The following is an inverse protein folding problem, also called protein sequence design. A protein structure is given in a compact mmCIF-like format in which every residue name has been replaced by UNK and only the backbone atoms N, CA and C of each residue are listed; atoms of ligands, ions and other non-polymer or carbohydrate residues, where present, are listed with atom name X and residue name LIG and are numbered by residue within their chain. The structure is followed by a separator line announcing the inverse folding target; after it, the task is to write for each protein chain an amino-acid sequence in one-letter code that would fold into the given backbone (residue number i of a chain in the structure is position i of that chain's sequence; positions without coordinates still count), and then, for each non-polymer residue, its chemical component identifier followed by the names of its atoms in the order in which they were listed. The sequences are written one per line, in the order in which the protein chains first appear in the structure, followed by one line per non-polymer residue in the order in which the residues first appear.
data_IF_941006838764
#
_entry.id   IF_941006838764
#
_cell.length_a   1.000
_cell.length_b   1.000
_cell.length_c   1.000
_cell.angle_alpha   90.00
_cell.angle_beta   90.00
_cell.angle_gamma   90.00
#
_symmetry.space_group_name_H-M   'P 1'
#
loop_
_entity.id
_entity.type
_entity.pdbx_description
1 polymer ?
#
# COMPACT_ATOMS: atom_id res chain seq x y z
N UNK A 1 58.18 -21.74 -20.61
CA UNK A 1 57.61 -23.14 -21.20
C UNK A 1 56.28 -23.07 -21.17
N UNK A 2 55.12 -22.28 -22.64
CA UNK A 2 54.62 -22.73 -23.75
C UNK A 2 53.55 -23.32 -23.37
N UNK A 3 52.76 -22.56 -24.54
CA UNK A 3 52.48 -22.38 -25.36
C UNK A 3 50.35 -21.99 -25.78
N UNK A 4 50.53 -21.03 -26.09
CA UNK A 4 49.47 -20.61 -27.60
C UNK A 4 48.47 -21.53 -27.68
N UNK A 5 47.25 -21.00 -28.04
CA UNK A 5 47.19 -20.51 -29.52
C UNK A 5 45.04 -20.68 -29.56
N UNK A 6 43.73 -19.99 -30.23
CA UNK A 6 43.96 -19.49 -30.86
C UNK A 6 42.36 -19.63 -31.26
N UNK A 7 42.08 -18.15 -31.19
CA UNK A 7 41.12 -17.29 -32.46
C UNK A 7 40.36 -18.43 -33.33
N UNK A 8 38.71 -17.88 -33.86
CA UNK A 8 38.16 -18.33 -34.66
C UNK A 8 37.28 -17.56 -34.44
N UNK A 9 37.41 -16.36 -35.22
CA UNK A 9 35.93 -15.79 -35.85
C UNK A 9 35.34 -15.96 -36.66
N UNK A 10 34.42 -15.58 -36.74
CA UNK A 10 32.89 -16.26 -38.18
C UNK A 10 31.84 -14.99 -37.79
N UNK A 11 31.93 -14.47 -39.36
CA UNK A 11 31.34 -13.13 -39.53
C UNK A 11 30.08 -14.26 -40.20
N UNK A 12 28.95 -13.56 -40.55
CA UNK A 12 28.17 -13.56 -41.69
C UNK A 12 26.72 -12.82 -41.57
N UNK A 13 26.74 -11.87 -42.19
CA UNK A 13 25.86 -11.04 -42.78
C UNK A 13 24.56 -11.37 -43.06
N UNK A 14 23.43 -10.22 -42.93
CA UNK A 14 22.44 -10.50 -43.72
C UNK A 14 21.31 -9.03 -43.35
N UNK A 15 21.23 -8.60 -44.44
CA UNK A 15 20.40 -7.48 -44.72
C UNK A 15 18.83 -7.82 -44.63
N UNK A 16 17.95 -7.09 -44.28
CA UNK A 16 16.31 -7.20 -44.98
C UNK A 16 15.43 -5.74 -43.95
N UNK A 17 16.01 -5.02 -44.73
CA UNK A 17 14.71 -3.58 -44.64
C UNK A 17 13.50 -3.60 -45.66
N UNK A 18 12.79 -3.74 -44.96
CA UNK A 18 11.93 -3.67 -45.78
C UNK A 18 10.75 -2.15 -45.16
N UNK A 19 10.48 -1.28 -45.41
CA UNK A 19 9.43 -0.29 -45.93
C UNK A 19 8.18 -0.09 -46.34
N UNK A 20 6.78 -0.38 -45.90
CA UNK A 20 6.14 0.14 -46.57
C UNK A 20 4.96 0.88 -45.56
N UNK A 21 5.28 2.07 -46.35
CA UNK A 21 4.21 3.08 -46.31
C UNK A 21 2.79 2.84 -46.98
N UNK A 22 1.40 2.72 -46.07
CA UNK A 22 0.24 2.43 -46.84
C UNK A 22 -0.63 3.66 -46.02
N UNK A 23 -0.81 4.71 -46.84
CA UNK A 23 -2.06 5.74 -46.30
C UNK A 23 -3.18 4.73 -46.90
N UNK A 24 -3.92 4.82 -45.60
CA UNK A 24 -5.43 4.10 -46.37
C UNK A 24 -6.50 5.43 -45.42
N UNK A 25 -6.73 6.49 -46.14
CA UNK A 25 -7.78 7.10 -45.61
C UNK A 25 -9.01 6.55 -46.10
N UNK A 26 -10.33 6.42 -44.85
CA UNK A 26 -11.30 5.91 -44.26
C UNK A 26 -12.06 6.60 -43.69
N UNK A 27 -12.79 7.36 -43.76
CA UNK A 27 -13.78 7.89 -43.10
C UNK A 27 -14.93 6.95 -42.35
N UNK A 28 -15.09 6.50 -41.15
CA UNK A 28 -16.03 5.37 -40.62
C UNK A 28 -16.66 6.22 -39.30
N UNK A 29 -18.14 6.76 -39.31
CA UNK A 29 -18.84 7.36 -38.23
C UNK A 29 -18.88 5.90 -37.30
N UNK A 30 -18.58 5.36 -36.10
CA UNK A 30 -18.28 4.85 -35.55
C UNK A 30 -18.97 5.34 -34.24
N UNK A 31 -20.10 4.58 -33.72
CA UNK A 31 -20.30 5.18 -32.39
C UNK A 31 -19.69 5.14 -31.45
N UNK A 32 -19.50 5.84 -30.12
CA UNK A 32 -18.44 5.71 -28.77
C UNK A 32 -18.90 4.33 -28.03
N UNK A 33 -18.19 3.08 -28.19
CA UNK A 33 -18.50 2.08 -27.15
C UNK A 33 -17.21 2.36 -26.09
N UNK A 34 -17.91 2.78 -24.90
CA UNK A 34 -17.57 3.15 -23.63
C UNK A 34 -16.32 2.18 -23.35
N UNK A 35 -15.43 1.62 -23.79
CA UNK A 35 -14.53 1.10 -23.16
C UNK A 35 -13.20 1.52 -22.85
N UNK A 36 -13.37 1.96 -21.52
CA UNK A 36 -12.33 2.50 -20.88
C UNK A 36 -10.83 1.64 -21.10
N UNK A 37 -10.10 2.27 -21.75
CA UNK A 37 -8.98 1.51 -22.31
C UNK A 37 -8.13 1.61 -20.87
N UNK A 38 -7.81 0.70 -20.15
CA UNK A 38 -6.92 0.73 -19.08
C UNK A 38 -5.71 -0.01 -20.01
N UNK A 39 -4.62 0.65 -19.27
CA UNK A 39 -3.60 -0.23 -20.06
C UNK A 39 -3.14 -1.41 -19.86
N UNK A 40 -3.36 -2.65 -20.20
CA UNK A 40 -2.76 -3.89 -19.91
C UNK A 40 -1.55 -3.47 -19.71
N UNK A 41 -0.96 -4.39 -18.37
CA UNK A 41 0.33 -4.84 -17.43
C UNK A 41 0.69 -5.74 -18.82
N UNK A 42 2.12 -5.35 -19.26
CA UNK A 42 2.71 -7.01 -20.09
C UNK A 42 2.60 -8.17 -19.02
N UNK A 43 2.72 -8.01 -17.46
CA UNK A 43 3.24 -8.40 -16.31
C UNK A 43 2.16 -9.61 -16.27
N UNK A 44 0.87 -8.91 -16.41
CA UNK A 44 -0.52 -9.64 -15.95
C UNK A 44 -1.06 -10.14 -17.73
N UNK A 45 -0.66 -10.17 -18.61
CA UNK A 45 -0.51 -10.81 -19.83
C UNK A 45 0.67 -11.92 -19.68
N UNK A 46 1.78 -11.26 -19.37
CA UNK A 46 2.69 -12.80 -19.58
C UNK A 46 2.30 -13.39 -18.34
N UNK A 47 1.75 -12.88 -16.87
CA UNK A 47 1.36 -14.49 -15.67
C UNK A 47 -0.12 -15.11 -16.42
N UNK A 48 -1.09 -14.56 -17.07
CA UNK A 48 -2.78 -15.37 -17.85
C UNK A 48 -2.01 -16.27 -19.14
N UNK A 49 -0.96 -15.57 -19.61
CA UNK A 49 -0.38 -16.80 -20.62
C UNK A 49 0.32 -18.23 -20.27
N UNK A 50 1.13 -18.10 -18.97
CA UNK A 50 2.08 -18.80 -18.12
C UNK A 50 0.74 -19.43 -16.73
N UNK A 51 -0.81 -18.92 -16.77
CA UNK A 51 -1.35 -19.70 -15.41
C UNK A 51 -1.21 -21.23 -15.50
N UNK A 52 -1.60 -21.80 -16.72
CA UNK A 52 -1.48 -23.15 -16.60
C UNK A 52 -0.14 -23.83 -16.92
N UNK A 53 0.69 -23.48 -16.40
CA UNK A 53 2.59 -24.01 -16.50
C UNK A 53 2.62 -23.85 -15.10
N UNK A 54 2.03 -22.92 -14.10
CA UNK A 54 2.26 -22.93 -12.89
C UNK A 54 0.83 -23.86 -11.91
N UNK A 55 -0.08 -24.11 -12.56
CA UNK A 55 -1.28 -25.03 -12.01
C UNK A 55 -0.47 -26.55 -12.02
N UNK A 56 0.34 -26.94 -11.20
CA UNK A 56 0.67 -28.61 -11.22
C UNK A 56 -0.80 -29.28 -11.00
N UNK A 57 -0.69 -29.99 -12.47
CA UNK A 57 -2.17 -30.63 -12.27
C UNK A 57 -1.89 -32.32 -12.31
N UNK A 58 -1.14 -32.51 -11.32
CA UNK A 58 -1.12 -34.08 -10.39
C UNK A 58 -2.18 -34.77 -10.56
N UNK A 59 -2.69 -35.63 -11.07
CA UNK A 59 -3.36 -36.48 -11.19
C UNK A 59 -4.25 -37.33 -9.84
N UNK A 60 -3.29 -36.66 -8.77
CA UNK A 60 -3.73 -36.99 -6.99
C UNK A 60 -3.96 -35.55 -6.90
N UNK A 61 -3.90 -34.99 -7.44
CA UNK A 61 -4.49 -33.53 -6.35
C UNK A 61 -6.16 -32.46 -6.65
N UNK A 62 -6.96 -33.35 -5.71
CA UNK A 62 -8.10 -32.66 -5.89
C UNK A 62 -8.43 -31.22 -5.72
N UNK A 63 -8.36 -30.47 -6.86
CA UNK A 63 -8.86 -28.99 -6.90
C UNK A 63 -9.70 -28.33 -5.41
N UNK A 64 -9.85 -27.93 -4.50
CA UNK A 64 -10.92 -27.72 -3.27
C UNK A 64 -10.92 -26.24 -3.31
N UNK A 65 -12.01 -25.62 -3.76
CA UNK A 65 -12.83 -24.43 -4.12
C UNK A 65 -12.75 -23.96 -2.97
N UNK A 66 -12.85 -22.80 -2.48
CA UNK A 66 -12.75 -21.61 -1.21
C UNK A 66 -13.88 -20.66 -0.96
N UNK A 67 -14.79 -20.33 -0.16
CA UNK A 67 -15.11 -19.11 -0.33
C UNK A 67 -14.48 -18.66 0.34
N UNK A 68 -14.17 -17.10 -0.18
CA UNK A 68 -13.47 -16.02 0.23
C UNK A 68 -14.33 -15.35 1.49
N UNK A 69 -13.91 -15.71 3.26
CA UNK A 69 -14.60 -15.07 3.80
C UNK A 69 -14.76 -13.87 3.99
N UNK A 70 -15.94 -12.61 4.05
CA UNK A 70 -16.22 -11.20 4.87
C UNK A 70 -15.38 -10.92 6.36
N UNK A 71 -14.50 -10.36 5.73
CA UNK A 71 -13.75 -9.92 7.45
C UNK A 71 -14.41 -9.24 8.43
N UNK A 72 -14.14 -9.43 9.72
CA UNK A 72 -14.86 -8.19 10.66
C UNK A 72 -13.84 -7.59 10.68
N UNK A 73 -13.80 -6.34 10.39
CA UNK A 73 -12.87 -5.37 10.23
C UNK A 73 -12.59 -4.87 11.55
N UNK A 74 -14.00 -4.52 12.59
CA UNK A 74 -13.95 -4.36 13.84
C UNK A 74 -12.80 -4.58 14.88
N UNK A 75 -12.37 -6.85 14.47
CA UNK A 75 -11.68 -6.75 15.40
C UNK A 75 -10.29 -7.16 15.01
N UNK A 76 -10.50 -6.85 13.48
CA UNK A 76 -8.91 -6.47 12.66
C UNK A 76 -7.90 -5.51 12.67
N UNK A 77 -8.88 -4.26 12.51
CA UNK A 77 -8.43 -2.82 12.44
C UNK A 77 -8.18 -2.34 14.01
N UNK A 78 -6.54 -2.06 14.38
CA UNK A 78 -6.29 -1.22 15.58
C UNK A 78 -6.28 0.05 14.83
N UNK A 79 -7.40 0.84 15.94
CA UNK A 79 -7.73 2.52 15.41
C UNK A 79 -6.41 3.46 15.77
N UNK A 80 -5.82 4.18 15.06
CA UNK A 80 -4.62 5.41 15.06
C UNK A 80 -4.64 5.75 16.45
N UNK A 81 -5.87 5.99 16.95
CA UNK A 81 -5.92 6.93 18.24
C UNK A 81 -5.24 5.27 19.53
N UNK A 82 -5.52 4.45 19.48
CA UNK A 82 -5.36 3.31 20.09
C UNK A 82 -3.54 3.43 19.94
N UNK A 83 -3.08 2.92 18.99
CA UNK A 83 -1.85 3.00 18.31
C UNK A 83 -1.15 4.25 19.14
N UNK A 84 -1.55 5.34 18.64
CA UNK A 84 -0.41 6.70 19.22
C UNK A 84 -0.42 6.80 20.63
N UNK A 85 -1.68 6.39 21.33
CA UNK A 85 -1.53 6.70 22.75
C UNK A 85 -0.90 5.33 23.40
N UNK A 86 -0.58 4.00 23.32
CA UNK A 86 0.23 3.39 23.22
C UNK A 86 1.47 3.47 23.38
N UNK A 87 2.05 4.31 22.19
CA UNK A 87 3.46 4.76 21.69
C UNK A 87 3.41 6.05 22.55
N UNK A 88 2.78 6.91 22.69
CA UNK A 88 2.96 7.71 23.96
C UNK A 88 2.91 7.50 25.45
N UNK A 89 2.40 6.49 25.46
CA UNK A 89 2.02 5.82 26.91
C UNK A 89 3.39 5.33 27.37
N UNK A 90 4.17 4.67 26.39
CA UNK A 90 5.13 3.57 26.29
C UNK A 90 6.67 4.94 26.73
N UNK A 91 6.73 5.98 25.67
CA UNK A 91 7.48 6.86 26.40
C UNK A 91 7.90 7.73 26.89
N UNK A 92 6.35 7.92 27.67
CA UNK A 92 6.10 8.84 28.28
C UNK A 92 6.25 8.22 30.25
N UNK A 93 6.55 7.11 30.08
CA UNK A 93 6.88 6.68 31.41
C UNK A 93 7.94 7.47 31.85
N UNK A 94 8.23 8.40 33.16
CA UNK A 94 9.19 8.53 33.69
C UNK A 94 9.98 7.51 34.46
N UNK A 95 11.21 6.87 34.12
CA UNK A 95 11.79 5.35 34.37
C UNK A 95 12.71 5.05 34.03
N UNK A 96 13.99 5.41 34.64
CA UNK A 96 15.33 5.14 34.15
C UNK A 96 15.24 3.47 33.56
N UNK A 97 15.29 2.98 32.42
CA UNK A 97 15.44 1.23 32.22
C UNK A 97 17.11 1.36 31.65
N UNK A 98 16.89 0.31 33.17
CA UNK A 98 18.39 -0.74 33.06
C UNK A 98 18.48 -1.28 31.89
N UNK A 99 19.73 -0.72 31.36
CA UNK A 99 20.48 -1.20 29.57
C UNK A 99 21.48 -2.73 30.25
N UNK A 100 21.08 -3.57 29.73
CA UNK A 100 22.02 -4.43 30.13
C UNK A 100 23.01 -4.36 29.63
N UNK A 101 24.20 -3.93 30.37
CA UNK A 101 25.39 -3.11 31.01
C UNK A 101 25.92 -2.46 31.65
N UNK A 102 24.66 -1.96 32.27
CA UNK A 102 24.81 -0.78 33.65
C UNK A 102 24.95 0.47 33.30
N UNK A 103 24.43 1.16 31.98
CA UNK A 103 23.56 2.19 31.94
C UNK A 103 21.97 2.58 32.54
N UNK A 104 21.62 3.54 32.24
CA UNK A 104 20.24 3.91 32.44
C UNK A 104 19.80 4.53 31.24
N UNK A 105 18.64 4.38 30.71
CA UNK A 105 17.93 4.69 29.41
C UNK A 105 16.64 5.96 30.25
N UNK A 106 16.67 7.16 29.41
CA UNK A 106 15.60 8.06 29.67
C UNK A 106 14.57 8.09 28.33
N UNK A 107 13.33 7.30 28.30
CA UNK A 107 12.36 7.26 27.38
C UNK A 107 12.21 8.65 26.54
N UNK A 108 11.93 9.42 27.23
CA UNK A 108 11.43 10.78 27.09
C UNK A 108 12.03 11.57 26.52
N UNK A 109 13.39 11.28 26.54
CA UNK A 109 15.04 11.92 25.63
C UNK A 109 14.68 10.95 24.23
N UNK A 110 14.38 10.04 24.22
CA UNK A 110 13.64 9.22 22.57
C UNK A 110 13.34 9.92 21.50
N UNK A 111 11.92 10.00 22.26
CA UNK A 111 10.43 10.49 21.70
C UNK A 111 11.35 12.53 21.74
N UNK A 112 11.86 13.33 22.41
CA UNK A 112 12.37 14.26 21.82
C UNK A 112 13.67 14.72 20.50
N UNK A 113 14.30 13.71 21.07
CA UNK A 113 14.98 13.60 19.89
C UNK A 113 14.38 12.92 18.69
N UNK A 114 13.74 11.98 18.21
CA UNK A 114 12.37 11.88 17.16
C UNK A 114 12.11 13.28 16.72
N UNK A 115 11.53 14.02 17.49
CA UNK A 115 11.12 15.36 17.45
C UNK A 115 11.53 16.09 16.35
N UNK A 116 12.73 15.94 16.99
CA UNK A 116 14.14 16.98 16.14
C UNK A 116 14.72 16.02 14.74
N UNK A 117 14.64 14.92 14.67
CA UNK A 117 15.04 13.98 13.46
C UNK A 117 13.62 13.81 12.41
N UNK A 118 12.40 14.68 12.72
CA UNK A 118 11.37 14.59 12.29
C UNK A 118 11.31 15.84 11.39
N UNK A 119 11.78 16.94 12.30
CA UNK A 119 11.83 18.51 11.36
C UNK A 119 13.05 18.38 10.20
N UNK A 120 14.03 17.89 10.99
CA UNK A 120 15.02 17.62 9.49
C UNK A 120 14.90 16.96 8.56
N UNK A 121 14.37 15.57 8.54
CA UNK A 121 13.39 14.96 7.64
C UNK A 121 12.26 15.45 6.94
N UNK A 122 11.66 16.42 7.64
CA UNK A 122 10.45 17.11 6.45
C UNK A 122 11.08 17.97 5.90
N UNK A 123 11.95 18.74 6.19
CA UNK A 123 13.19 19.94 5.78
C UNK A 123 13.50 19.01 4.28
N UNK A 124 14.34 18.21 4.62
CA UNK A 124 15.48 17.79 3.50
C UNK A 124 14.12 16.52 2.45
N UNK A 125 12.98 16.01 3.08
CA UNK A 125 11.95 16.09 1.86
C UNK A 125 10.79 16.74 1.33
N UNK A 126 10.91 18.35 1.46
CA UNK A 126 10.07 18.85 1.37
C UNK A 126 9.89 18.98 0.28
N UNK A 127 11.15 19.27 -0.60
CA UNK A 127 11.34 19.97 -2.17
C UNK A 127 10.57 18.57 -3.23
N UNK A 128 10.89 17.46 -2.66
CA UNK A 128 10.37 16.17 -3.16
C UNK A 128 9.11 16.30 -2.86
N UNK A 129 8.32 16.40 -2.33
CA UNK A 129 6.58 16.63 -1.46
C UNK A 129 6.32 17.76 -2.68
N UNK A 130 6.35 18.51 -2.95
CA UNK A 130 5.91 19.75 -3.65
C UNK A 130 6.39 19.24 -4.83
N UNK A 131 7.41 18.62 -5.79
CA UNK A 131 7.90 18.24 -6.95
C UNK A 131 6.75 17.21 -7.60
N UNK A 132 6.32 16.62 -6.45
CA UNK A 132 5.32 15.39 -6.88
C UNK A 132 3.60 15.91 -6.74
N UNK A 133 3.84 16.83 -6.25
CA UNK A 133 2.28 17.45 -5.86
C UNK A 133 2.35 18.47 -6.76
N UNK A 134 3.21 18.92 -7.46
CA UNK A 134 2.93 19.57 -8.69
C UNK A 134 3.03 18.86 -9.63
N UNK A 135 3.77 17.59 -9.91
CA UNK A 135 3.99 16.58 -11.06
C UNK A 135 1.99 16.37 -11.34
N UNK A 136 1.33 16.12 -9.97
CA UNK A 136 0.26 15.41 -9.63
C UNK A 136 -1.27 16.45 -10.32
N UNK A 137 -0.87 17.84 -9.87
CA UNK A 137 -1.56 18.71 -9.78
C UNK A 137 -1.92 19.01 -11.33
N UNK A 138 -0.64 19.06 -12.20
CA UNK A 138 -0.14 19.19 -13.68
C UNK A 138 -0.99 18.15 -14.47
N UNK A 139 -1.22 17.27 -13.73
CA UNK A 139 -1.35 15.53 -14.68
C UNK A 139 -2.91 15.64 -14.44
N UNK A 140 -3.34 15.89 -13.72
CA UNK A 140 -4.87 16.23 -13.07
C UNK A 140 -5.35 17.52 -13.75
N UNK A 141 -4.85 18.63 -13.76
CA UNK A 141 -5.34 19.58 -15.04
C UNK A 141 -5.39 19.30 -16.28
N UNK A 142 -4.46 18.37 -17.04
CA UNK A 142 -4.28 18.16 -17.89
C UNK A 142 -5.26 16.93 -18.58
N UNK A 143 -5.57 16.58 -17.65
CA UNK A 143 -7.13 15.42 -17.68
C UNK A 143 -8.43 16.12 -17.80
N UNK A 144 -8.35 17.18 -16.52
CA UNK A 144 -9.83 18.07 -17.17
C UNK A 144 -9.44 18.81 -17.71
N UNK A 145 -8.46 19.34 -18.58
CA UNK A 145 -8.52 19.96 -20.07
C UNK A 145 -9.33 19.01 -21.17
N UNK A 146 -8.31 17.45 -20.97
CA UNK A 146 -8.91 16.16 -22.02
C UNK A 146 -10.52 16.37 -22.28
N UNK A 147 -10.75 16.38 -20.74
CA UNK A 147 -12.24 16.36 -20.95
C UNK A 147 -13.30 17.15 -21.33
N UNK A 148 -12.92 18.94 -21.49
CA UNK A 148 -13.11 19.70 -21.42
C UNK A 148 -13.91 19.69 -23.04
N UNK A 149 -15.15 19.66 -22.94
CA UNK A 149 -15.94 19.50 -24.20
C UNK A 149 -16.69 21.24 -24.69
N UNK A 150 -16.57 21.98 -25.78
CA UNK A 150 -16.99 22.98 -25.72
C UNK A 150 -18.72 22.79 -26.25
N UNK A 151 -19.83 23.29 -25.37
CA UNK A 151 -21.22 23.29 -25.47
C UNK A 151 -21.97 24.50 -25.78
N UNK A 152 -23.05 24.45 -26.35
CA UNK A 152 -23.82 25.33 -26.48
C UNK A 152 -24.52 26.01 -25.15
N UNK A 153 -24.27 27.34 -24.99
CA UNK A 153 -24.99 27.45 -23.73
C UNK A 153 -26.71 28.02 -23.42
N UNK A 154 -26.82 27.86 -24.64
CA UNK A 154 -28.77 28.46 -24.96
C UNK A 154 -28.76 29.81 -24.88
N UNK A 155 -27.56 30.23 -24.51
CA UNK A 155 -27.94 32.20 -24.46
C UNK A 155 -27.56 32.43 -25.98
N UNK A 156 -28.12 33.32 -26.53
CA UNK A 156 -27.99 34.00 -27.97
C UNK A 156 -26.91 35.01 -27.61
N UNK A 157 -25.81 34.74 -28.21
CA UNK A 157 -25.07 35.47 -28.75
C UNK A 157 -25.02 36.92 -29.53
N UNK A 158 -25.23 38.13 -29.00
CA UNK A 158 -25.73 39.09 -29.81
C UNK A 158 -25.36 39.64 -31.02
N UNK A 159 -23.74 39.67 -31.07
CA UNK A 159 -22.77 39.87 -31.51
C UNK A 159 -22.53 38.94 -32.63
N UNK A 160 -23.25 37.98 -32.66
CA UNK A 160 -23.67 36.78 -34.00
C UNK A 160 -24.80 36.46 -34.66
N UNK A 161 -25.82 37.22 -33.76
CA UNK A 161 -26.90 37.29 -34.30
C UNK A 161 -27.15 37.52 -35.73
N UNK A 162 -26.91 38.35 -36.01
CA UNK A 162 -26.60 39.13 -37.54
C UNK A 162 -26.50 37.56 -38.53
N UNK A 163 -25.56 37.01 -38.08
CA UNK A 163 -25.35 35.57 -38.96
C UNK A 163 -26.42 34.40 -38.82
N UNK A 164 -27.34 34.53 -38.28
CA UNK A 164 -28.30 33.21 -38.19
C UNK A 164 -28.70 32.64 -39.51
N UNK A 165 -28.93 33.35 -40.10
CA UNK A 165 -29.00 32.47 -41.80
C UNK A 165 -28.06 31.72 -42.61
N UNK A 166 -26.53 32.09 -41.92
CA UNK A 166 -25.61 31.48 -42.47
C UNK A 166 -24.91 30.23 -41.49
N UNK A 167 -25.03 30.59 -40.18
CA UNK A 167 -24.03 30.01 -39.19
C UNK A 167 -25.20 29.68 -37.67
N UNK A 168 -25.05 28.02 -37.84
CA UNK A 168 -26.00 27.83 -36.74
C UNK A 168 -25.09 27.65 -35.50
N UNK A 169 -24.18 28.81 -35.15
CA UNK A 169 -23.37 28.75 -34.04
C UNK A 169 -23.42 30.14 -33.41
N UNK A 170 -25.30 30.39 -33.23
CA UNK A 170 -25.80 31.35 -33.00
C UNK A 170 -25.69 31.83 -31.39
N UNK A 171 -25.57 30.79 -30.09
CA UNK A 171 -25.08 31.02 -29.36
C UNK A 171 -23.67 31.01 -28.83
N UNK A 172 -23.84 31.65 -27.59
CA UNK A 172 -22.26 31.33 -26.58
C UNK A 172 -21.62 29.81 -26.46
N UNK A 173 -20.95 30.29 -26.63
CA UNK A 173 -19.91 28.50 -26.41
C UNK A 173 -19.69 28.65 -25.17
N UNK A 174 -19.90 27.47 -23.95
CA UNK A 174 -19.37 27.31 -22.93
C UNK A 174 -18.08 26.17 -22.66
N UNK A 175 -17.32 26.01 -21.99
CA UNK A 175 -16.46 24.94 -21.80
C UNK A 175 -17.52 24.21 -20.76
N UNK A 176 -17.77 22.95 -20.99
CA UNK A 176 -17.92 21.63 -20.34
C UNK A 176 -17.29 21.07 -19.64
N UNK A 177 -16.71 20.84 -18.75
CA UNK A 177 -15.62 19.81 -17.98
C UNK A 177 -16.57 18.79 -17.71
N UNK A 178 -16.57 17.16 -17.92
CA UNK A 178 -16.83 16.63 -17.49
C UNK A 178 -16.29 16.24 -15.46
N UNK A 179 -17.08 15.58 -14.99
CA UNK A 179 -16.43 15.30 -13.59
C UNK A 179 -15.35 14.72 -13.68
N UNK A 180 -14.29 15.18 -12.28
CA UNK A 180 -13.20 14.10 -13.32
C UNK A 180 -13.42 12.86 -12.13
N UNK A 181 -12.16 11.64 -11.93
CA UNK A 181 -12.37 10.74 -10.85
C UNK A 181 -11.54 11.16 -9.94
N UNK A 182 -12.29 10.85 -8.22
CA UNK A 182 -11.67 10.96 -7.38
C UNK A 182 -10.47 9.91 -6.84
N UNK A 183 -9.23 10.05 -6.67
CA UNK A 183 -9.02 9.38 -5.86
C UNK A 183 -8.51 9.00 -4.29
N UNK A 184 -8.43 7.95 -3.71
CA UNK A 184 -8.01 7.93 -2.69
C UNK A 184 -6.89 6.78 -2.62
N UNK A 185 -5.89 6.79 -1.66
CA UNK A 185 -4.99 5.84 -1.13
C UNK A 185 -4.90 4.98 0.10
N UNK A 186 -4.84 3.56 -0.04
CA UNK A 186 -4.15 3.04 1.07
C UNK A 186 -3.42 2.25 1.03
N UNK A 187 -2.20 2.40 1.91
CA UNK A 187 -0.88 1.73 2.00
C UNK A 187 -1.30 0.57 3.33
N UNK A 188 -0.80 -0.77 3.11
CA UNK A 188 -0.40 -1.84 3.48
C UNK A 188 0.89 -1.97 3.77
N UNK A 189 1.72 -1.72 4.74
CA UNK A 189 3.00 -2.19 5.37
C UNK A 189 3.57 -3.40 5.92
N UNK A 190 4.30 -3.98 5.52
CA UNK A 190 5.01 -5.62 6.20
C UNK A 190 5.62 -5.17 7.89
N UNK A 191 5.02 -5.62 8.53
CA UNK A 191 5.37 -5.30 9.69
C UNK A 191 6.11 -6.70 10.19
N UNK A 192 7.10 -7.26 9.86
CA UNK A 192 7.49 -8.44 10.08
C UNK A 192 9.21 -8.76 10.09
N UNK A 193 9.64 -9.64 11.12
CA UNK A 193 10.70 -10.02 11.34
C UNK A 193 11.77 -9.52 10.22
N UNK A 194 11.59 -9.90 8.79
CA UNK A 194 12.12 -10.58 7.38
C UNK A 194 12.72 -8.38 7.54
N UNK A 195 11.44 -7.61 7.61
CA UNK A 195 11.82 -6.26 7.35
C UNK A 195 12.83 -5.31 8.31
N UNK A 196 13.40 -5.77 9.42
CA UNK A 196 13.94 -4.85 10.25
C UNK A 196 15.06 -4.40 9.95
N UNK A 197 15.38 -4.82 8.75
CA UNK A 197 16.87 -3.74 8.19
C UNK A 197 16.49 -2.82 7.06
N UNK A 198 14.95 -2.38 6.58
CA UNK A 198 14.46 -1.79 5.61
C UNK A 198 13.81 -1.26 6.23
N UNK A 199 13.27 -1.58 7.84
CA UNK A 199 11.96 -1.13 8.22
C UNK A 199 11.85 0.67 8.49
N UNK A 200 13.33 1.61 8.63
CA UNK A 200 13.33 2.85 8.78
C UNK A 200 12.89 3.58 7.24
N UNK A 201 13.78 2.54 5.98
CA UNK A 201 13.73 3.47 5.08
C UNK A 201 12.52 3.70 4.36
N UNK A 202 11.73 2.17 4.36
CA UNK A 202 9.75 2.01 4.68
C UNK A 202 9.45 3.42 5.68
N UNK A 203 9.89 2.65 6.76
CA UNK A 203 8.47 4.29 7.48
C UNK A 203 9.07 5.94 6.48
N UNK A 204 10.49 6.16 6.36
CA UNK A 204 10.13 7.38 5.63
C UNK A 204 9.73 7.30 4.29
N UNK A 205 9.50 6.26 3.57
CA UNK A 205 8.98 6.00 2.21
C UNK A 205 7.80 6.36 2.45
N UNK A 206 7.14 5.61 3.79
CA UNK A 206 5.47 6.10 4.22
C UNK A 206 5.02 7.12 4.21
N UNK A 207 5.73 8.39 5.22
CA UNK A 207 5.76 9.38 5.58
C UNK A 207 5.84 10.43 4.80
N UNK A 208 6.50 9.83 3.51
CA UNK A 208 6.69 10.83 2.22
C UNK A 208 5.39 11.02 1.94
N UNK A 209 4.65 9.88 1.22
CA UNK A 209 3.43 9.66 0.77
C UNK A 209 2.36 10.28 1.00
N UNK A 210 2.45 10.01 2.63
CA UNK A 210 1.32 10.50 3.33
C UNK A 210 1.46 12.07 3.84
N UNK A 211 2.74 12.70 3.54
CA UNK A 211 2.84 14.23 3.38
C UNK A 211 2.31 14.85 2.21
N UNK A 212 2.44 13.78 0.41
CA UNK A 212 2.56 13.79 -0.23
C UNK A 212 0.69 14.39 -0.54
N UNK A 213 -0.52 12.89 0.20
CA UNK A 213 -0.96 12.73 0.15
C UNK A 213 -1.96 13.84 0.67
N UNK A 214 -1.59 14.31 1.81
CA UNK A 214 -2.22 15.60 2.68
C UNK A 214 -1.98 16.62 1.58
N UNK A 215 -0.93 16.82 0.97
CA UNK A 215 -0.50 18.01 0.27
C UNK A 215 -1.77 18.11 -0.90
N UNK A 216 -1.71 17.12 -1.65
CA UNK A 216 -3.06 17.32 -2.92
C UNK A 216 -3.90 16.92 -2.17
N UNK A 217 -4.64 16.54 -0.93
CA UNK A 217 -5.59 16.30 -0.35
C UNK A 217 -6.21 14.99 -1.16
N UNK A 218 -5.93 14.24 -0.59
CA UNK A 218 -5.94 12.76 -1.39
C UNK A 218 -6.18 11.99 0.02
N UNK A 219 -7.83 11.48 -0.08
CA UNK A 219 -8.10 10.44 0.99
C UNK A 219 -7.10 9.26 1.35
N UNK A 220 -6.59 9.46 2.56
CA UNK A 220 -5.57 8.20 2.92
C UNK A 220 -5.51 7.33 3.92
N UNK A 221 -5.20 6.20 4.24
CA UNK A 221 -5.17 5.17 5.26
C UNK A 221 -3.95 4.07 5.38
N UNK A 222 -3.36 4.23 6.04
CA UNK A 222 -2.45 3.32 5.97
C UNK A 222 -2.45 2.48 7.43
N UNK A 223 -2.02 1.25 7.11
CA UNK A 223 -1.81 0.08 7.58
C UNK A 223 -0.69 -0.45 7.71
N UNK A 224 0.04 -1.15 9.10
CA UNK A 224 1.07 -2.48 9.39
C UNK A 224 0.19 -3.47 9.60
N UNK A 225 0.58 -4.38 9.11
CA UNK A 225 -0.03 -5.87 9.11
C UNK A 225 0.56 -6.44 10.11
N UNK A 226 0.61 -7.31 10.78
CA UNK A 226 1.04 -7.82 11.77
C UNK A 226 0.19 -9.11 12.46
N UNK A 227 0.89 -10.41 12.88
CA UNK A 227 0.08 -11.33 13.78
C UNK A 227 0.86 -11.19 15.21
N UNK A 228 1.59 -10.11 15.87
CA UNK A 228 2.27 -10.04 16.52
C UNK A 228 1.39 -9.01 17.68
N UNK A 229 0.62 -8.21 17.20
CA UNK A 229 0.48 -7.29 18.03
C UNK A 229 -1.22 -7.87 19.59
N UNK A 230 -0.77 -7.56 20.72
CA UNK A 230 -1.46 -8.21 21.44
C UNK A 230 -1.29 -9.48 21.72
N UNK A 231 -0.21 -10.85 21.32
CA UNK A 231 0.09 -11.38 21.59
C UNK A 231 0.82 -11.57 22.61
N UNK A 232 0.51 -12.18 24.01
CA UNK A 232 0.76 -12.59 25.13
C UNK A 232 2.24 -13.19 25.30
N UNK A 233 2.75 -13.64 24.11
CA UNK A 233 3.79 -13.85 23.67
C UNK A 233 5.27 -13.06 24.82
N UNK A 234 5.21 -11.95 24.52
CA UNK A 234 6.46 -10.57 24.60
C UNK A 234 6.53 -10.34 26.31
N UNK A 235 5.43 -10.81 27.16
CA UNK A 235 5.02 -10.67 28.14
C UNK A 235 5.25 -11.78 29.72
N UNK A 236 6.03 -12.61 29.35
CA UNK A 236 6.28 -13.89 30.37
C UNK A 236 4.55 -14.31 30.64
N UNK A 237 3.82 -14.58 29.40
CA UNK A 237 2.26 -15.40 29.87
C UNK A 237 2.55 -16.31 29.74
N UNK A 238 1.81 -17.46 30.96
CA UNK A 238 1.87 -18.72 31.15
C UNK A 238 0.96 -19.11 29.27
N UNK A 239 1.49 -19.94 28.85
CA UNK A 239 0.26 -20.47 27.59
C UNK A 239 -0.43 -20.92 28.19
N UNK A 240 -1.22 -20.47 27.83
CA UNK A 240 -2.79 -21.07 27.67
C UNK A 240 -2.89 -22.12 26.16
N UNK A 241 -2.78 -23.45 27.09
CA UNK A 241 -3.36 -23.94 25.52
C UNK A 241 -4.40 -23.70 24.73
N UNK A 242 -5.48 -23.24 25.71
CA UNK A 242 -6.89 -22.75 25.13
C UNK A 242 -6.66 -21.54 23.82
N UNK A 243 -5.41 -21.42 23.13
CA UNK A 243 -5.48 -19.74 22.28
C UNK A 243 -5.85 -20.35 20.99
N UNK A 244 -5.86 -22.06 20.74
CA UNK A 244 -6.08 -22.36 19.52
C UNK A 244 -7.46 -23.99 18.94
N UNK A 245 -8.36 -23.09 19.83
CA UNK A 245 -9.45 -24.04 19.51
C UNK A 245 -10.04 -23.30 18.37
N UNK A 246 -9.74 -23.48 17.40
CA UNK A 246 -10.68 -23.39 16.26
C UNK A 246 -12.27 -23.94 16.80
N UNK A 247 -13.53 -23.10 16.96
CA UNK A 247 -14.73 -23.65 17.19
C UNK A 247 -14.67 -24.83 16.03
N UNK A 248 -15.47 -25.64 16.30
CA UNK A 248 -15.99 -26.88 15.70
C UNK A 248 -16.76 -26.71 14.70
N UNK A 249 -17.59 -25.96 14.30
CA UNK A 249 -18.14 -25.40 14.05
C UNK A 249 -18.42 -24.71 12.19
N UNK A 250 -17.04 -24.86 11.63
CA UNK A 250 -16.62 -24.89 10.26
C UNK A 250 -17.28 -25.84 9.15
N UNK A 251 -17.33 -25.21 7.82
CA UNK A 251 -18.25 -26.04 6.92
C UNK A 251 -17.02 -26.59 6.30
N UNK A 252 -16.54 -28.10 5.96
CA UNK A 252 -15.84 -28.53 4.58
C UNK A 252 -15.54 -26.98 3.51
N UNK A 253 -14.47 -26.23 3.15
CA UNK A 253 -13.93 -25.83 2.28
C UNK A 253 -14.01 -23.74 2.73
N UNK A 254 -14.09 -23.90 4.32
CA UNK A 254 -13.85 -22.76 5.01
C UNK A 254 -12.48 -22.63 4.69
N UNK A 255 -12.49 -21.15 4.90
CA UNK A 255 -10.72 -20.75 4.88
C UNK A 255 -10.95 -20.26 6.67
N UNK A 256 -9.96 -20.68 7.23
CA UNK A 256 -9.74 -20.44 8.45
C UNK A 256 -8.73 -19.84 8.44
N UNK A 257 -8.29 -18.23 9.16
CA UNK A 257 -7.19 -17.28 9.17
C UNK A 257 -6.68 -16.91 10.51
N UNK A 258 -5.64 -17.23 10.65
CA UNK A 258 -4.88 -16.62 11.97
C UNK A 258 -5.15 -15.82 12.39
N UNK A 259 -5.25 -15.46 13.69
CA UNK A 259 -5.05 -13.87 14.56
C UNK A 259 -4.05 -12.85 13.72
N UNK A 260 -4.51 -11.93 13.14
CA UNK A 260 -3.70 -10.68 12.61
C UNK A 260 -4.23 -9.54 13.17
N UNK A 261 -3.78 -8.66 12.88
CA UNK A 261 -4.09 -6.88 13.18
C UNK A 261 -3.85 -6.18 11.88
N UNK A 262 -4.32 -5.01 11.55
CA UNK A 262 -4.02 -4.16 10.85
C UNK A 262 -4.18 -3.39 11.39
N UNK A 263 -2.56 -2.47 11.73
CA UNK A 263 -2.01 -1.23 12.67
C UNK A 263 -2.48 0.16 12.12
N UNK A 264 -3.62 1.06 12.13
CA UNK A 264 -3.13 2.23 11.47
C UNK A 264 -2.44 3.07 11.67
N UNK A 265 -1.96 3.51 11.09
CA UNK A 265 -0.84 4.78 11.81
C UNK A 265 -0.83 5.77 11.32
N UNK A 266 -1.31 5.79 10.23
CA UNK A 266 -1.93 7.64 9.29
C UNK A 266 -3.57 7.48 8.76
N UNK A 267 -4.15 7.96 9.30
CA UNK A 267 -5.36 8.15 8.72
C UNK A 267 -5.59 9.72 8.35
N UNK A 268 -6.19 10.02 6.79
CA UNK A 268 -6.58 11.30 6.70
C UNK A 268 -8.02 12.08 7.45
N UNK A 269 -8.20 11.02 8.51
CA UNK A 269 -9.35 11.72 9.90
C UNK A 269 -8.46 12.17 10.59
N UNK A 270 -6.95 11.92 10.79
CA UNK A 270 -6.01 12.74 11.67
C UNK A 270 -6.45 14.27 11.64
N UNK A 271 -6.73 15.13 12.90
CA UNK A 271 -6.42 16.07 12.98
C UNK A 271 -4.97 16.76 13.02
N UNK A 272 -4.58 18.11 12.30
CA UNK A 272 -3.01 18.20 12.35
C UNK A 272 -2.25 17.90 13.32
N UNK A 273 -2.63 18.26 14.87
CA UNK A 273 -1.64 18.13 15.70
C UNK A 273 -1.62 16.60 15.90
N UNK A 274 -2.50 15.51 15.54
CA UNK A 274 -2.40 14.13 15.85
C UNK A 274 -1.67 13.75 14.57
N UNK A 275 -1.50 13.89 13.67
CA UNK A 275 -1.10 13.79 12.32
C UNK A 275 0.50 13.83 12.49
N UNK A 276 0.45 15.51 12.99
CA UNK A 276 1.80 15.81 13.71
C UNK A 276 2.76 14.67 14.74
N UNK A 277 2.04 14.71 15.52
CA UNK A 277 2.34 13.40 16.87
C UNK A 277 2.82 12.51 16.27
N UNK A 278 1.75 12.00 15.23
CA UNK A 278 1.92 10.43 14.34
C UNK A 278 2.90 10.44 14.03
N UNK A 279 3.50 11.53 12.90
CA UNK A 279 5.06 11.51 12.65
C UNK A 279 6.10 11.26 12.97
N UNK A 280 6.10 11.94 14.28
CA UNK A 280 6.93 11.94 15.87
C UNK A 280 6.83 10.60 16.10
N UNK A 281 5.93 10.06 16.97
CA UNK A 281 5.88 8.27 16.76
C UNK A 281 6.73 7.46 16.01
N UNK A 282 5.61 7.33 14.82
CA UNK A 282 6.97 6.51 14.04
C UNK A 282 8.10 7.03 13.22
N UNK A 283 8.66 7.97 13.87
CA UNK A 283 9.97 8.48 13.79
C UNK A 283 10.92 7.95 15.02
N UNK A 284 10.61 7.91 15.96
CA UNK A 284 10.77 7.16 17.60
C UNK A 284 11.02 6.05 16.96
N UNK A 285 9.46 5.46 16.55
CA UNK A 285 9.90 3.76 15.99
C UNK A 285 11.28 3.29 14.81
N UNK A 286 10.97 4.13 13.95
CA UNK A 286 11.72 4.08 12.68
C UNK A 286 13.61 3.87 13.65
N UNK A 287 13.48 4.92 14.64
CA UNK A 287 15.08 5.10 14.89
C UNK A 287 15.54 3.76 15.76
N UNK A 288 14.28 3.67 16.57
CA UNK A 288 14.61 2.24 17.70
C UNK A 288 14.77 0.92 16.64
N UNK A 289 14.59 0.98 15.30
CA UNK A 289 15.19 0.24 14.31
C UNK A 289 16.39 0.25 13.46
N UNK A 290 17.12 1.29 13.57
CA UNK A 290 17.91 1.85 12.73
C UNK A 290 19.12 1.31 13.97
N UNK A 291 19.45 -0.02 13.92
CA UNK A 291 20.11 -0.63 15.18
C UNK A 291 21.37 -0.59 14.60
N UNK A 292 22.70 -0.79 15.09
CA UNK A 292 24.23 -1.20 14.73
C UNK A 292 24.08 -1.93 16.01
N UNK A 293 24.53 -3.33 15.47
CA UNK A 293 24.84 -4.81 16.25
C UNK A 293 25.76 -4.05 17.53
N UNK A 294 26.61 -3.02 17.46
CA UNK A 294 27.39 -2.72 18.71
C UNK A 294 26.71 -1.43 19.71
N UNK A 295 25.73 -1.04 18.90
CA UNK A 295 24.74 -0.09 19.84
C UNK A 295 23.97 -0.97 21.10
N UNK A 296 23.47 -2.27 21.02
CA UNK A 296 23.17 -3.17 22.51
C UNK A 296 23.65 -3.04 23.33
N UNK A 297 25.37 -2.48 23.74
CA UNK A 297 25.74 -2.53 24.87
C UNK A 297 26.10 -0.73 25.28
N UNK A 298 25.41 0.12 24.36
CA UNK A 298 25.57 1.26 24.29
C UNK A 298 24.87 2.38 25.10
N UNK A 299 25.00 3.80 25.31
CA UNK A 299 23.73 4.32 25.97
C UNK A 299 22.46 4.90 25.09
N UNK A 300 22.85 3.90 23.18
CA UNK A 300 22.44 4.95 22.68
C UNK A 300 21.12 4.17 22.47
N UNK A 301 21.01 2.73 23.28
CA UNK A 301 19.76 2.13 23.57
C UNK A 301 18.24 2.34 23.30
N UNK A 302 17.99 2.03 21.91
CA UNK A 302 16.19 2.91 21.32
C UNK A 302 15.49 2.28 22.01
N UNK A 303 14.21 2.03 22.99
CA UNK A 303 13.00 1.32 23.46
C UNK A 303 11.98 0.94 22.14
N UNK A 304 11.13 -0.13 22.32
CA UNK A 304 9.81 -0.10 21.33
C UNK A 304 8.86 -0.29 22.47
N UNK A 305 7.48 0.15 22.08
CA UNK A 305 6.69 -0.64 22.74
C UNK A 305 6.35 -2.17 22.20
N UNK A 306 6.09 -2.60 23.31
CA UNK A 306 5.79 -4.63 23.31
C UNK A 306 5.02 -4.81 21.79
N UNK A 307 4.23 -4.07 21.83
CA UNK A 307 2.84 -4.55 20.86
C UNK A 307 3.20 -4.27 19.24
N UNK A 308 4.35 -3.17 19.15
CA UNK A 308 4.99 -2.94 18.07
C UNK A 308 6.43 -3.61 17.75
N UNK A 309 6.21 -4.45 18.27
CA UNK A 309 6.89 -5.45 17.82
C UNK A 309 7.46 -6.62 16.15
N UNK A 310 8.10 -6.64 15.50
CA UNK A 310 7.93 -7.27 13.92
C UNK A 310 7.66 -8.81 14.68
N UNK A 311 6.47 -9.10 13.85
CA UNK A 311 5.76 -10.80 13.94
C UNK A 311 6.19 -11.41 12.82
N UNK A 312 5.32 -12.27 12.24
CA UNK A 312 5.09 -13.22 11.14
C UNK A 312 4.85 -12.11 9.99
N UNK A 313 4.61 -12.33 8.58
CA UNK A 313 4.16 -12.04 7.64
C UNK A 313 2.65 -12.56 7.38
N UNK A 314 1.54 -12.46 7.94
CA UNK A 314 0.39 -12.31 7.38
C UNK A 314 -0.69 -11.86 5.95
N UNK A 315 0.32 -12.22 4.99
CA UNK A 315 -0.16 -11.07 3.77
C UNK A 315 -1.39 -11.62 3.25
N UNK A 316 -1.64 -12.83 3.39
CA UNK A 316 -3.16 -13.38 2.56
C UNK A 316 -3.85 -13.21 3.55
N UNK A 317 -3.75 -13.16 4.63
CA UNK A 317 -4.87 -12.74 5.69
C UNK A 317 -5.00 -11.76 5.72
N UNK A 318 -3.91 -10.25 5.23
CA UNK A 318 -3.98 -8.67 5.20
C UNK A 318 -5.14 -8.59 4.01
N UNK A 319 -4.76 -9.29 2.45
CA UNK A 319 -5.31 -9.16 1.69
C UNK A 319 -6.72 -9.39 1.92
N UNK A 320 -6.99 -10.77 2.42
CA UNK A 320 -8.54 -10.85 2.60
C UNK A 320 -9.03 -9.59 3.59
N UNK A 321 -8.59 -9.19 4.62
CA UNK A 321 -9.41 -8.04 4.99
C UNK A 321 -9.25 -6.04 4.53
N UNK A 322 -8.57 -6.57 3.43
CA UNK A 322 -8.69 -5.38 2.66
C UNK A 322 -9.14 -5.38 1.62
N UNK A 323 -9.77 -6.46 1.04
CA UNK A 323 -10.78 -6.66 -0.28
C UNK A 323 -12.03 -6.65 0.55
N UNK A 324 -12.26 -6.75 1.97
CA UNK A 324 -13.58 -6.23 2.75
C UNK A 324 -13.05 -4.45 3.18
N UNK A 325 -12.24 -3.90 2.90
CA UNK A 325 -12.04 -2.82 3.68
C UNK A 325 -12.01 -1.63 2.61
N UNK A 326 -11.71 -1.97 1.74
CA UNK A 326 -11.84 -1.04 0.07
C UNK A 326 -13.01 -0.56 -0.45
N UNK A 327 -13.95 -1.42 -0.68
CA UNK A 327 -15.65 -0.92 -0.85
C UNK A 327 -15.62 -0.28 0.32
N UNK A 328 -15.47 -0.23 1.82
CA UNK A 328 -15.69 0.66 2.79
C UNK A 328 -15.39 2.66 2.72
N UNK A 329 -13.75 2.07 2.12
CA UNK A 329 -13.09 2.85 2.49
C UNK A 329 -13.48 4.05 0.99
N UNK A 330 -14.21 3.71 -0.32
CA UNK A 330 -14.04 3.85 -1.21
C UNK A 330 -15.82 4.67 -1.00
N UNK A 331 -16.55 3.67 -0.07
CA UNK A 331 -17.86 4.65 -0.16
C UNK A 331 -18.16 5.56 1.15
N UNK A 332 -17.15 5.61 2.17
CA UNK A 332 -16.80 6.82 2.49
C UNK A 332 -15.96 8.07 2.70
N UNK A 333 -15.65 8.03 1.87
CA UNK A 333 -14.93 9.14 1.30
C UNK A 333 -14.97 9.47 0.19
N UNK A 334 -16.36 9.03 -1.11
CA UNK A 334 -16.57 9.15 -2.10
C UNK A 334 -15.86 9.34 -2.82
N UNK A 335 -14.77 8.27 -3.19
CA UNK A 335 -13.42 8.36 -3.98
C UNK A 335 -14.40 7.07 -5.21
N UNK A 336 -13.49 7.42 -6.92
CA UNK A 336 -14.49 5.96 -7.52
C UNK A 336 -12.92 5.14 -7.68
N UNK A 337 -11.85 5.75 -7.49
CA UNK A 337 -10.84 4.98 -7.77
C UNK A 337 -9.61 5.08 -6.30
N UNK A 338 -9.43 3.68 -5.97
CA UNK A 338 -8.64 3.76 -4.85
C UNK A 338 -6.98 2.67 -5.39
N UNK A 339 -6.35 3.70 -4.58
CA UNK A 339 -4.89 2.85 -5.16
C UNK A 339 -4.38 2.69 -3.87
N UNK A 340 -4.32 0.84 -3.96
CA UNK A 340 -3.67 0.26 -3.15
C UNK A 340 -2.09 -0.59 -2.85
N UNK A 341 -0.94 0.02 -2.70
CA UNK A 341 0.14 0.06 -2.26
C UNK A 341 0.41 -0.94 -1.58
N UNK A 342 1.26 -2.04 -1.70
CA UNK A 342 1.72 -2.82 -0.44
C UNK A 342 3.14 -2.92 -0.78
N UNK A 343 3.77 -2.73 0.82
CA UNK A 343 5.36 -2.69 1.20
C UNK A 343 6.04 -3.61 1.43
N UNK A 344 6.58 -5.24 1.10
CA UNK A 344 6.73 -6.31 1.62
C UNK A 344 7.80 -6.72 1.10
N UNK A 345 8.95 -6.85 1.83
CA UNK A 345 10.06 -8.18 1.39
C UNK A 345 9.86 -9.44 1.41
N UNK A 346 8.77 -10.22 1.77
CA UNK A 346 8.31 -11.62 1.45
C UNK A 346 7.55 -11.81 1.24
N UNK A 347 7.51 -13.71 1.52
CA UNK A 347 6.15 -14.57 1.11
C UNK A 347 5.49 -14.44 2.52
N UNK A 348 4.17 -14.77 2.34
CA UNK A 348 3.07 -14.95 3.58
C UNK A 348 3.42 -16.11 4.23
N UNK A 349 3.86 -16.02 5.54
CA UNK A 349 3.98 -17.01 6.47
C UNK A 349 2.64 -17.50 6.56
N UNK A 350 2.53 -19.14 6.23
CA UNK A 350 1.24 -19.54 6.54
C UNK A 350 0.89 -18.73 7.54
N UNK A 351 -0.69 -18.84 7.77
CA UNK A 351 -1.06 -18.48 9.25
C UNK A 351 -3.06 -18.70 8.42
N UNK A 352 -3.47 -19.40 7.33
CA UNK A 352 -4.60 -20.21 6.75
C UNK A 352 -4.27 -21.50 6.89
N UNK A 353 -5.65 -22.08 6.71
CA UNK A 353 -5.74 -23.25 7.37
C UNK A 353 -7.64 -23.83 6.07
N UNK A 354 -7.93 -24.40 5.34
CA UNK A 354 -9.29 -24.88 4.69
C UNK A 354 -9.36 -25.94 5.65
N UNK A 355 -10.52 -25.49 6.39
CA UNK A 355 -11.37 -26.77 7.15
C UNK A 355 -11.80 -27.89 6.64
N UNK A 356 -11.09 -28.99 6.40
CA UNK A 356 -11.63 -30.51 6.47
C UNK A 356 -12.29 -31.02 7.33
N UNK A 357 -13.46 -31.74 6.49
CA UNK A 357 -14.49 -32.44 7.33
C UNK A 357 -13.99 -34.04 8.15
N UNK A 358 -12.96 -34.30 7.61
CA UNK A 358 -12.59 -35.69 7.48
C UNK A 358 -11.21 -35.66 8.50
N UNK A 359 -11.59 -35.03 9.95
CA UNK A 359 -10.62 -35.57 10.91
C UNK A 359 -9.34 -34.78 11.26
N UNK A 360 -9.39 -33.84 11.75
CA UNK A 360 -7.99 -32.85 12.37
C UNK A 360 -7.55 -32.35 10.79
N UNK A 361 -7.31 -30.98 11.60
CA UNK A 361 -6.27 -30.20 11.37
C UNK A 361 -5.55 -30.32 10.18
N UNK A 362 -5.32 -30.61 8.99
CA UNK A 362 -4.67 -30.54 7.60
C UNK A 362 -4.15 -29.36 7.60
N UNK A 363 -2.82 -28.84 7.89
CA UNK A 363 -2.09 -27.81 7.60
C UNK A 363 -1.74 -27.68 6.50
N UNK A 364 -2.51 -27.73 5.55
CA UNK A 364 -2.08 -27.96 3.43
C UNK A 364 -1.21 -26.02 3.95
N UNK A 365 -0.29 -26.25 4.10
CA UNK A 365 0.81 -24.95 3.70
C UNK A 365 0.96 -25.01 1.98
N UNK A 366 0.13 -23.96 1.41
CA UNK A 366 0.27 -23.74 0.29
C UNK A 366 1.36 -22.34 -0.03
#
# INVERSE_FOLDING_TARGET
EGDKSKAGSGNSDGEGEKDSNSMGSGAGVGSPSDETHVPRSMTDENFRSRESELVTTNEHSSMTYVNLPVANLDNIIIDHKEIHKEIFDHYNVSGEDYIRGGGTHDRTTEIKDAGKDFVEFRNRNKKTVEYLAKEFEMKKAADAHSRTATANSGIIDTGMLHTYKYNEHIFRKINVTADGKNHGLVMVVDWSGSMSRNIKGTIEQMMVLVMFAKRVNIPFEVFLFSDSYGSEFMHGGKYNDEGWTHKDDGKHGDIVVDKHHLLNVFSSRMRANELHTAYINMTAIANAYDRNYNDYYSSSYKTLPSNLSLGGTPLNASLLAINTFVPEFKAKNGVQIVNLIYLTDGESSGGHSVWNRLGGNTSNRF
#
